data_IF_513384277540
#
_entry.id   IF_513384277540
#
_cell.length_a   1.000
_cell.length_b   1.000
_cell.length_c   1.000
_cell.angle_alpha   90.00
_cell.angle_beta   90.00
_cell.angle_gamma   90.00
#
_symmetry.space_group_name_H-M   'P 1'
#
loop_
_entity.id
_entity.type
_entity.pdbx_description
1 polymer ?
#
# COMPACT_ATOMS: atom_id res chain seq x y z
N UNK A 1 2.56 -22.13 30.00
CA UNK A 1 3.04 -22.89 28.60
C UNK A 1 1.98 -22.83 27.18
N UNK A 2 0.21 -23.40 27.50
CA UNK A 2 -0.69 -23.54 26.95
C UNK A 2 -1.19 -22.53 25.87
N UNK A 3 -0.79 -21.17 26.45
CA UNK A 3 -1.53 -19.70 25.87
C UNK A 3 -0.18 -19.27 24.50
N UNK A 4 0.48 -19.66 24.78
CA UNK A 4 1.87 -19.50 23.71
C UNK A 4 1.87 -19.50 21.95
N UNK A 5 1.08 -20.78 22.08
CA UNK A 5 0.92 -20.54 20.26
C UNK A 5 0.08 -20.01 19.93
N UNK A 6 -1.24 -19.81 20.87
CA UNK A 6 -2.31 -18.47 20.39
C UNK A 6 -1.90 -16.82 20.57
N UNK A 7 -1.03 -16.81 21.31
CA UNK A 7 -0.50 -15.45 21.40
C UNK A 7 0.35 -15.42 20.43
N UNK A 8 1.52 -16.28 19.88
CA UNK A 8 2.08 -16.07 18.44
C UNK A 8 1.44 -15.99 17.16
N UNK A 9 0.20 -16.69 17.29
CA UNK A 9 -0.87 -16.78 16.27
C UNK A 9 -1.53 -15.47 15.99
N UNK A 10 -1.49 -15.29 17.20
CA UNK A 10 -2.65 -13.56 16.93
C UNK A 10 -1.55 -12.79 16.62
N UNK A 11 -0.28 -12.43 17.05
CA UNK A 11 0.98 -11.97 16.26
C UNK A 11 1.23 -12.03 15.21
N UNK A 12 1.40 -13.32 15.01
CA UNK A 12 1.59 -13.35 13.78
C UNK A 12 0.53 -12.99 12.67
N UNK A 13 -0.74 -12.75 12.76
CA UNK A 13 -1.68 -12.29 12.09
C UNK A 13 -1.92 -10.95 12.31
N UNK A 14 -1.61 -10.18 13.30
CA UNK A 14 -1.38 -8.95 13.11
C UNK A 14 -0.18 -7.62 12.30
N UNK A 15 0.96 -8.85 12.03
CA UNK A 15 1.89 -8.51 11.50
C UNK A 15 1.64 -8.69 10.18
N UNK A 16 0.98 -9.76 9.75
CA UNK A 16 0.73 -10.09 8.03
C UNK A 16 -0.16 -9.08 7.88
N UNK A 17 -1.66 -8.84 8.62
CA UNK A 17 -2.43 -7.72 8.42
C UNK A 17 -1.50 -6.00 8.04
N UNK A 18 -0.80 -5.70 8.74
CA UNK A 18 -0.42 -4.66 9.49
C UNK A 18 1.05 -4.56 8.12
N UNK A 19 1.61 -5.80 7.81
CA UNK A 19 2.42 -6.08 6.54
C UNK A 19 1.28 -5.54 5.05
N UNK A 20 0.33 -6.35 5.13
CA UNK A 20 -0.69 -6.00 3.91
C UNK A 20 -1.41 -4.82 3.69
N UNK A 21 -1.25 -3.75 5.05
CA UNK A 21 -1.74 -2.65 4.63
C UNK A 21 -0.48 -1.54 3.87
N UNK A 22 0.79 -2.07 4.39
CA UNK A 22 1.57 -1.19 4.37
C UNK A 22 1.93 -1.24 2.55
N UNK A 23 2.05 -2.81 2.38
CA UNK A 23 2.29 -2.79 0.91
C UNK A 23 0.88 -2.26 0.13
N UNK A 24 -0.34 -2.17 0.58
CA UNK A 24 -1.28 -1.46 -0.18
C UNK A 24 -1.01 0.38 -0.50
N UNK A 25 -0.81 0.70 0.93
CA UNK A 25 -0.33 2.09 0.89
C UNK A 25 1.05 2.58 -0.38
N UNK A 26 2.19 1.76 -0.22
CA UNK A 26 3.06 2.00 -0.93
C UNK A 26 2.64 1.81 -2.40
N UNK A 27 1.75 0.49 -2.86
CA UNK A 27 1.40 0.18 -4.31
C UNK A 27 0.81 1.31 -4.83
N UNK A 28 -0.08 2.01 -3.71
CA UNK A 28 -0.87 3.01 -4.51
C UNK A 28 -0.08 4.27 -4.46
N UNK A 29 0.98 4.57 -3.80
CA UNK A 29 1.84 5.77 -4.26
C UNK A 29 2.43 5.29 -5.29
N UNK A 30 3.36 4.23 -5.87
CA UNK A 30 3.62 3.93 -7.13
C UNK A 30 3.18 3.48 -8.08
N UNK A 31 2.00 3.10 -8.19
CA UNK A 31 1.12 3.54 -9.05
C UNK A 31 0.10 5.06 -9.56
N UNK A 32 0.01 6.17 -8.44
CA UNK A 32 -0.18 7.44 -8.81
C UNK A 32 1.39 8.08 -9.53
N UNK A 33 2.41 7.77 -9.14
CA UNK A 33 3.71 8.53 -9.59
C UNK A 33 3.57 7.94 -11.37
N UNK A 34 3.85 6.73 -11.47
CA UNK A 34 3.59 6.05 -12.67
C UNK A 34 2.46 6.72 -13.72
N UNK A 35 1.41 6.68 -13.00
CA UNK A 35 0.41 7.20 -13.79
C UNK A 35 0.13 9.00 -13.98
N UNK A 36 0.93 9.55 -13.04
CA UNK A 36 1.14 10.84 -12.81
C UNK A 36 -0.42 11.57 -12.33
N UNK A 37 -1.26 10.87 -11.31
CA UNK A 37 -2.05 11.07 -10.78
C UNK A 37 -2.15 12.41 -9.81
N UNK A 38 -1.13 12.36 -9.21
CA UNK A 38 -0.99 13.41 -8.32
C UNK A 38 0.39 14.53 -8.49
N UNK A 39 -0.39 15.14 -10.16
CA UNK A 39 1.23 16.04 -10.79
C UNK A 39 0.35 17.29 -10.07
N UNK A 40 1.35 18.12 -9.26
CA UNK A 40 1.01 19.35 -8.95
C UNK A 40 0.54 20.98 -9.74
N UNK A 41 -0.66 21.01 -9.63
CA UNK A 41 -1.07 22.05 -10.54
C UNK A 41 -0.65 23.35 -10.59
N UNK A 42 0.38 23.91 -9.25
CA UNK A 42 1.03 24.88 -9.25
C UNK A 42 2.32 25.17 -9.92
N UNK A 43 3.09 23.29 -9.56
CA UNK A 43 4.52 23.48 -10.02
C UNK A 43 4.57 22.51 -10.87
N UNK A 44 4.67 22.65 -12.02
CA UNK A 44 5.10 21.67 -13.27
C UNK A 44 6.27 20.99 -13.17
N UNK A 45 6.04 19.81 -13.19
CA UNK A 45 6.88 18.36 -12.89
C UNK A 45 7.04 18.35 -11.36
N UNK A 46 6.37 19.01 -10.29
CA UNK A 46 6.34 18.66 -8.71
C UNK A 46 5.03 17.47 -8.65
N UNK A 47 5.31 16.58 -7.39
CA UNK A 47 4.48 15.84 -7.08
C UNK A 47 3.57 16.52 -6.18
N UNK A 48 2.22 16.63 -6.36
CA UNK A 48 1.46 16.79 -4.83
C UNK A 48 1.49 15.71 -3.72
N UNK A 49 2.31 15.82 -2.45
CA UNK A 49 3.00 14.85 -1.44
C UNK A 49 1.43 14.78 -0.99
N UNK A 50 0.51 15.81 -0.66
CA UNK A 50 -0.90 15.03 -0.05
C UNK A 50 -1.82 14.73 -0.84
N UNK A 51 -1.89 14.79 -2.41
CA UNK A 51 -2.35 13.72 -2.97
C UNK A 51 -1.70 12.33 -2.92
N UNK A 52 -0.46 12.61 -2.90
CA UNK A 52 0.05 11.07 -2.90
C UNK A 52 0.11 10.25 -1.60
N UNK A 53 -0.08 11.31 -0.19
CA UNK A 53 -0.60 10.04 0.49
C UNK A 53 -1.48 10.00 0.70
N UNK A 54 -2.77 10.32 0.07
CA UNK A 54 -4.43 9.76 0.17
C UNK A 54 -4.76 9.10 -1.32
N UNK A 55 -3.96 9.19 -2.32
CA UNK A 55 -4.91 8.67 -3.28
C UNK A 55 -5.06 6.90 -3.42
N UNK A 56 -6.42 6.76 -4.00
CA UNK A 56 -6.45 5.58 -4.19
C UNK A 56 -6.68 5.45 -5.57
N UNK A 57 -5.95 4.35 -6.13
CA UNK A 57 -5.56 4.28 -7.72
C UNK A 57 -6.31 3.04 -8.51
N UNK A 58 -6.84 2.12 -7.38
CA UNK A 58 -7.76 1.43 -7.78
C UNK A 58 -9.07 1.22 -6.80
N UNK A 59 -10.37 0.64 -7.35
CA UNK A 59 -11.62 0.57 -6.29
C UNK A 59 -11.40 -0.11 -5.14
N UNK A 60 -10.51 -1.23 -4.85
CA UNK A 60 -10.67 -2.26 -3.69
C UNK A 60 -9.02 -2.58 -3.14
N UNK A 61 -9.09 -3.09 -1.93
CA UNK A 61 -7.53 -3.17 -1.44
C UNK A 61 -6.93 -4.25 -1.51
N UNK A 62 -7.58 -5.32 -1.81
CA UNK A 62 -7.04 -6.87 -2.07
C UNK A 62 -6.43 -6.16 -3.90
N UNK A 63 -7.41 -5.59 -4.45
CA UNK A 63 -6.54 -5.64 -6.02
C UNK A 63 -5.21 -5.04 -5.99
N UNK A 64 -5.00 -3.79 -4.92
CA UNK A 64 -3.59 -3.20 -4.64
C UNK A 64 -2.52 -4.58 -4.25
N UNK A 65 -3.05 -5.40 -2.99
CA UNK A 65 -2.27 -6.40 -2.31
C UNK A 65 -2.16 -7.76 -3.70
N UNK A 66 -3.13 -7.77 -4.30
CA UNK A 66 -2.87 -9.08 -5.65
C UNK A 66 -1.97 -8.38 -6.47
N UNK A 67 -1.73 -7.55 -7.36
CA UNK A 67 -1.17 -6.41 -8.33
C UNK A 67 0.77 -6.66 -7.31
N UNK A 68 0.53 -5.98 -5.98
CA UNK A 68 1.59 -5.99 -5.35
C UNK A 68 2.99 -7.18 -5.37
N UNK A 69 1.90 -8.09 -5.04
CA UNK A 69 2.19 -9.73 -4.93
C UNK A 69 2.98 -10.21 -6.31
N UNK A 70 1.70 -9.98 -7.14
CA UNK A 70 2.00 -10.50 -8.61
C UNK A 70 2.92 -9.84 -9.46
N UNK A 71 3.73 -8.63 -9.21
CA UNK A 71 4.74 -7.82 -10.19
C UNK A 71 5.61 -7.10 -8.97
N UNK A 72 5.97 -8.09 -8.15
CA UNK A 72 7.31 -7.98 -7.36
C UNK A 72 8.77 -7.35 -8.44
N UNK A 73 8.86 -7.57 -9.70
CA UNK A 73 9.88 -7.26 -10.16
C UNK A 73 10.05 -5.97 -11.30
N UNK A 74 8.44 -5.20 -11.26
CA UNK A 74 8.22 -4.04 -11.99
C UNK A 74 8.94 -3.21 -12.10
#
# INVERSE_FOLDING_TARGET
MKQLPWTLCVLALALVFWLSIAVVSTENQRNALVSKTCADPMFKGEVDAKCLATVQTRAHWWQHLTYAMTHIRS
#
